data_IF_572471896557
#
_entry.id   IF_572471896557
#
_cell.length_a   1.000
_cell.length_b   1.000
_cell.length_c   1.000
_cell.angle_alpha   90.00
_cell.angle_beta   90.00
_cell.angle_gamma   90.00
#
_symmetry.space_group_name_H-M   'P 1'
#
loop_
_entity.id
_entity.type
_entity.pdbx_description
1 polymer ?
#
# COMPACT_ATOMS: atom_id res chain seq x y z
N UNK A 1 -7.84 20.03 3.88
CA UNK A 1 -6.40 19.60 3.60
C UNK A 1 -6.21 18.30 3.93
N UNK A 2 -5.89 17.57 2.95
CA UNK A 2 -5.43 16.16 2.65
C UNK A 2 -4.07 15.86 3.54
N UNK A 3 -4.23 14.79 4.67
CA UNK A 3 -3.03 14.47 5.10
C UNK A 3 -2.63 12.62 5.06
N UNK A 4 -1.62 13.02 4.25
CA UNK A 4 -1.41 11.09 3.98
C UNK A 4 -0.04 10.72 4.92
N UNK A 5 -0.07 10.01 5.90
CA UNK A 5 1.04 9.34 6.73
C UNK A 5 1.21 7.65 6.21
N UNK A 6 2.30 7.47 6.24
CA UNK A 6 2.95 6.47 5.79
C UNK A 6 3.26 5.45 7.06
N UNK A 7 2.47 4.64 7.17
CA UNK A 7 2.66 3.53 8.50
C UNK A 7 3.58 3.22 7.89
N UNK A 8 4.06 1.90 7.32
CA UNK A 8 5.10 1.13 6.84
C UNK A 8 5.29 1.41 5.44
N UNK A 9 6.32 1.63 4.92
CA UNK A 9 7.05 1.67 3.58
C UNK A 9 7.39 0.00 3.09
N UNK A 10 7.67 -0.78 3.45
CA UNK A 10 8.21 -1.90 2.87
C UNK A 10 7.29 -2.78 2.28
N UNK A 11 7.65 -3.87 1.45
CA UNK A 11 6.60 -4.97 0.89
C UNK A 11 6.72 -6.10 1.58
N UNK A 12 6.06 -7.07 1.29
CA UNK A 12 5.60 -8.16 2.67
C UNK A 12 6.53 -8.84 2.89
N UNK A 13 6.82 -8.97 4.68
CA UNK A 13 8.03 -9.48 5.44
C UNK A 13 8.45 -8.06 6.12
N UNK A 14 8.19 -7.00 5.70
CA UNK A 14 9.10 -5.48 6.44
C UNK A 14 10.97 -6.08 5.50
N UNK A 15 11.51 -4.85 5.99
CA UNK A 15 12.59 -4.69 6.00
C UNK A 15 13.51 -4.21 7.27
N UNK A 16 14.02 -4.99 7.97
CA UNK A 16 14.59 -5.98 7.58
C UNK A 16 14.11 -7.52 7.68
N UNK A 17 13.98 -8.44 6.82
CA UNK A 17 12.85 -9.83 6.52
C UNK A 17 13.37 -10.56 7.74
N UNK A 18 12.81 -11.35 8.12
CA UNK A 18 12.97 -12.19 9.15
C UNK A 18 13.99 -13.20 8.88
N UNK A 19 13.84 -13.48 7.64
CA UNK A 19 14.65 -14.72 7.69
C UNK A 19 15.28 -14.06 6.25
N UNK A 20 15.76 -13.03 6.30
CA UNK A 20 16.73 -12.79 4.66
C UNK A 20 18.09 -11.91 5.24
N UNK A 21 19.48 -12.34 4.51
CA UNK A 21 20.64 -11.96 5.14
C UNK A 21 21.04 -10.82 3.32
N UNK A 22 19.95 -10.39 2.69
CA UNK A 22 20.28 -9.39 1.65
C UNK A 22 21.16 -8.40 2.76
N UNK A 23 21.83 -7.55 1.66
CA UNK A 23 22.40 -6.26 1.62
C UNK A 23 22.11 -5.49 2.47
N UNK A 24 20.58 -5.08 2.08
CA UNK A 24 19.87 -4.24 2.93
C UNK A 24 19.48 -5.13 4.44
N UNK A 25 19.17 -6.05 4.37
CA UNK A 25 18.57 -6.43 5.48
C UNK A 25 19.68 -6.79 6.61
N UNK A 26 21.07 -6.70 6.12
CA UNK A 26 22.06 -6.77 6.85
C UNK A 26 22.33 -5.21 7.50
N UNK A 27 22.40 -4.28 6.38
CA UNK A 27 22.75 -2.95 6.56
C UNK A 27 21.96 -2.72 7.76
N UNK A 28 20.53 -2.93 7.95
CA UNK A 28 19.71 -2.51 9.10
C UNK A 28 19.91 -3.47 10.44
N UNK A 29 19.75 -4.27 10.63
CA UNK A 29 19.99 -5.25 11.21
C UNK A 29 21.55 -5.08 12.17
N UNK A 30 22.53 -4.02 11.24
CA UNK A 30 24.12 -4.12 12.16
C UNK A 30 24.31 -2.34 12.49
N UNK A 31 22.59 -2.05 11.86
CA UNK A 31 22.23 -0.39 12.74
C UNK A 31 23.65 0.82 11.29
N UNK A 32 24.07 0.27 10.18
CA UNK A 32 24.44 1.13 9.58
C UNK A 32 24.17 2.35 9.11
N UNK A 33 24.45 3.60 9.20
CA UNK A 33 24.11 4.94 8.85
C UNK A 33 23.17 5.20 8.00
N UNK A 34 22.16 5.78 8.74
CA UNK A 34 21.01 6.28 7.61
C UNK A 34 20.30 5.32 7.17
N UNK A 35 20.47 3.79 7.89
CA UNK A 35 19.06 2.99 7.59
C UNK A 35 18.09 3.07 8.81
N UNK A 36 17.26 2.12 8.32
CA UNK A 36 16.30 1.85 9.55
C UNK A 36 15.60 1.14 9.21
N UNK A 37 14.65 0.12 9.78
CA UNK A 37 13.43 -0.64 10.00
C UNK A 37 12.56 -0.31 9.01
N UNK A 38 11.52 -1.04 8.36
CA UNK A 38 10.47 -0.65 7.93
C UNK A 38 9.49 -1.51 7.97
N UNK A 39 8.57 -1.42 8.35
CA UNK A 39 7.10 -2.43 8.16
C UNK A 39 6.28 -1.65 7.15
N UNK A 40 5.67 -2.80 6.86
CA UNK A 40 4.90 -3.53 5.67
C UNK A 40 3.81 -2.82 5.08
N UNK A 41 3.79 -2.76 3.71
CA UNK A 41 3.05 -1.48 3.61
C UNK A 41 1.67 -1.04 3.84
N UNK A 42 1.71 0.23 4.28
CA UNK A 42 0.24 0.81 5.01
C UNK A 42 0.51 1.76 4.63
N UNK A 43 -0.89 2.88 4.43
CA UNK A 43 -0.75 4.62 4.52
C UNK A 43 -1.92 4.78 5.31
N UNK A 44 -2.29 6.30 6.18
CA UNK A 44 -3.32 6.22 6.75
C UNK A 44 -3.41 7.78 6.34
N UNK A 45 -4.97 7.97 6.12
CA UNK A 45 -5.59 9.23 5.20
C UNK A 45 -6.50 9.98 5.74
N UNK A 46 -6.27 11.20 5.86
CA UNK A 46 -7.44 12.52 6.69
C UNK A 46 -7.91 13.56 5.59
N UNK A 47 -9.01 13.57 5.51
CA UNK A 47 -9.11 15.25 4.84
C UNK A 47 -9.77 16.18 5.89
N UNK A 48 -10.12 15.66 7.17
CA UNK A 48 -10.57 16.35 8.57
C UNK A 48 -9.80 16.53 9.65
N UNK A 49 -9.04 15.78 9.58
CA UNK A 49 -7.74 15.30 10.86
C UNK A 49 -8.39 14.54 12.17
N UNK A 50 -9.47 14.22 11.90
CA UNK A 50 -9.79 13.24 13.05
C UNK A 50 -9.94 11.87 12.87
N UNK A 51 -10.98 11.74 11.67
CA UNK A 51 -11.11 10.60 10.99
C UNK A 51 -9.94 9.95 10.18
N UNK A 52 -9.70 9.34 10.50
CA UNK A 52 -8.42 8.60 9.79
C UNK A 52 -9.01 7.08 8.88
N UNK A 53 -8.74 6.96 7.87
CA UNK A 53 -9.11 5.64 6.84
C UNK A 53 -7.22 5.18 6.85
N UNK A 54 -7.45 3.60 7.45
CA UNK A 54 -6.37 2.78 6.51
C UNK A 54 -6.46 2.08 4.84
N UNK A 55 -5.12 2.29 4.15
CA UNK A 55 -5.14 2.01 2.83
C UNK A 55 -4.30 0.82 3.38
N UNK A 56 -4.64 -0.34 3.10
CA UNK A 56 -4.19 -1.70 3.35
C UNK A 56 -4.30 -2.13 5.41
N UNK A 57 -4.34 -3.12 5.43
CA UNK A 57 -3.83 -3.39 6.80
C UNK A 57 -2.70 -4.37 7.25
N UNK A 58 -1.49 -3.68 7.44
CA UNK A 58 -0.25 -5.04 7.28
C UNK A 58 -0.03 -5.58 8.79
N UNK A 59 0.40 -6.73 8.52
CA UNK A 59 0.45 -7.88 9.60
C UNK A 59 0.81 -7.04 11.11
N UNK A 60 1.79 -5.21 10.62
CA UNK A 60 2.78 -4.90 11.78
C UNK A 60 1.54 -3.62 12.21
N UNK A 61 0.14 -4.07 12.13
CA UNK A 61 -0.82 -2.52 12.40
C UNK A 61 -0.62 -2.29 13.45
N UNK A 62 -0.61 -3.46 14.76
CA UNK A 62 -0.56 -2.61 15.93
C UNK A 62 1.06 -1.60 16.43
N UNK A 63 2.35 -2.20 15.76
CA UNK A 63 3.82 -1.46 15.73
C UNK A 63 3.09 -0.21 15.46
N UNK A 64 2.96 -0.32 14.39
CA UNK A 64 2.63 1.20 13.38
C UNK A 64 1.15 2.05 13.66
N UNK A 65 0.86 1.68 14.56
CA UNK A 65 -0.43 2.48 15.83
C UNK A 65 0.51 2.94 16.67
N UNK A 66 1.32 2.18 17.45
CA UNK A 66 1.76 2.24 18.53
C UNK A 66 2.97 3.52 18.32
N UNK A 67 4.15 3.49 16.96
CA UNK A 67 4.75 4.56 16.71
C UNK A 67 4.35 5.53 15.99
N UNK A 68 3.08 5.59 15.93
CA UNK A 68 2.76 7.06 15.14
C UNK A 68 1.67 8.17 16.44
N UNK A 69 1.91 8.86 16.87
CA UNK A 69 0.82 9.68 17.47
C UNK A 69 -0.78 9.85 16.77
N UNK A 70 -0.39 10.14 15.71
CA UNK A 70 -1.48 10.22 15.32
C UNK A 70 -2.59 9.77 15.33
N UNK A 71 -2.49 7.70 15.27
CA UNK A 71 -3.15 6.98 15.41
C UNK A 71 -3.54 5.89 17.19
N UNK A 72 -3.02 7.26 17.86
CA UNK A 72 -3.03 6.82 19.20
C UNK A 72 -4.95 7.34 20.06
N UNK A 73 -5.06 6.12 20.81
CA UNK A 73 -6.43 6.79 21.33
C UNK A 73 -6.36 8.45 21.98
N UNK A 74 -7.95 8.70 21.80
CA UNK A 74 -7.74 10.05 22.81
C UNK A 74 -7.99 10.09 24.41
N UNK A 75 -7.25 10.74 25.35
CA UNK A 75 -6.90 10.13 26.39
C UNK A 75 -8.05 10.67 27.09
N UNK A 76 -8.99 11.23 26.55
CA UNK A 76 -10.34 11.27 27.36
C UNK A 76 -11.31 9.87 27.26
N UNK A 77 -10.82 9.11 26.76
CA UNK A 77 -11.83 8.13 26.97
C UNK A 77 -10.51 6.65 26.88
N UNK A 78 -11.39 5.94 27.63
CA UNK A 78 -10.68 4.67 28.74
C UNK A 78 -10.21 3.64 27.17
N UNK A 79 -10.99 3.73 26.24
CA UNK A 79 -10.97 2.97 24.77
C UNK A 79 -11.42 3.76 23.66
N UNK A 80 -10.93 4.70 22.57
CA UNK A 80 -10.83 5.10 21.73
C UNK A 80 -9.98 4.79 20.42
N UNK A 81 -10.28 5.18 19.15
CA UNK A 81 -9.81 4.80 17.84
C UNK A 81 -9.49 5.75 16.82
N UNK A 82 -8.90 6.56 16.64
CA UNK A 82 -9.17 7.34 15.49
C UNK A 82 -9.24 6.86 14.11
N UNK A 83 -9.23 5.70 13.78
CA UNK A 83 -9.64 4.95 12.87
C UNK A 83 -11.06 4.53 12.39
N UNK A 84 -11.42 4.94 11.40
CA UNK A 84 -12.56 4.93 11.14
C UNK A 84 -12.98 3.90 9.69
N UNK A 85 -11.76 3.56 9.13
CA UNK A 85 -12.27 2.10 8.59
C UNK A 85 -10.68 1.90 7.60
N UNK A 86 -11.27 1.13 6.68
CA UNK A 86 -10.11 0.69 5.86
C UNK A 86 -10.37 -0.14 5.05
N UNK A 87 -9.42 0.20 3.68
CA UNK A 87 -9.73 0.20 2.13
C UNK A 87 -8.68 -0.85 1.83
N UNK A 88 -8.80 -1.71 1.15
CA UNK A 88 -7.93 -2.71 0.74
C UNK A 88 -8.18 -2.93 -0.23
N UNK A 89 -6.48 -2.67 -0.88
CA UNK A 89 -6.01 -2.31 -2.79
C UNK A 89 -6.42 -4.30 -3.37
N UNK A 90 -6.15 -5.25 -2.25
CA UNK A 90 -5.93 -6.52 -2.59
C UNK A 90 -6.06 -7.40 -1.71
N UNK A 91 -5.92 -8.94 -1.89
CA UNK A 91 -5.87 -9.44 -0.57
C UNK A 91 -4.67 -10.28 -0.24
N UNK A 92 -3.83 -9.95 -0.40
CA UNK A 92 -2.41 -10.30 0.07
C UNK A 92 -2.00 -10.22 1.68
N UNK A 93 -1.67 -11.42 2.06
CA UNK A 93 -1.44 -11.28 3.44
C UNK A 93 -1.12 -10.26 4.05
N UNK A 94 0.17 -9.24 3.53
CA UNK A 94 0.74 -8.09 3.92
C UNK A 94 0.18 -6.60 3.92
N UNK A 95 -1.65 -7.27 3.33
CA UNK A 95 -2.54 -6.18 3.13
C UNK A 95 -3.73 -6.60 3.84
N UNK A 96 -4.09 -7.47 4.28
CA UNK A 96 -4.96 -7.53 5.22
C UNK A 96 -4.87 -8.83 6.38
N UNK A 97 -4.15 -8.94 6.54
CA UNK A 97 -3.69 -9.52 7.89
C UNK A 97 -3.87 -8.76 9.40
N UNK A 98 -3.45 -7.73 8.97
CA UNK A 98 -3.87 -6.56 10.10
C UNK A 98 -5.24 -6.29 10.42
N UNK A 99 -6.07 -6.38 9.80
CA UNK A 99 -7.31 -6.83 10.04
C UNK A 99 -7.79 -7.17 11.33
N UNK A 100 -7.00 -8.40 12.10
CA UNK A 100 -6.96 -9.23 12.70
C UNK A 100 -6.66 -8.44 14.29
N UNK A 101 -5.33 -7.35 14.15
CA UNK A 101 -5.73 -6.51 14.80
C UNK A 101 -7.03 -5.48 15.83
N UNK A 102 -7.56 -5.29 14.45
CA UNK A 102 -8.57 -4.18 14.74
C UNK A 102 -9.93 -5.40 15.06
N UNK A 103 -10.00 -6.47 15.59
CA UNK A 103 -11.26 -7.09 16.32
C UNK A 103 -11.76 -6.53 17.72
N UNK A 104 -10.78 -5.39 18.25
CA UNK A 104 -11.17 -5.03 19.40
C UNK A 104 -12.62 -3.90 19.15
N UNK A 105 -13.55 -4.80 18.81
CA UNK A 105 -14.85 -3.84 19.04
C UNK A 105 -14.83 -2.05 18.76
N UNK A 106 -14.22 -1.72 18.20
CA UNK A 106 -14.35 -0.26 17.73
C UNK A 106 -15.50 0.00 16.49
N UNK A 107 -16.31 0.55 15.86
CA UNK A 107 -16.73 1.16 15.24
C UNK A 107 -15.56 1.12 14.21
N UNK A 108 -15.85 0.41 12.53
CA UNK A 108 -15.52 0.51 11.67
C UNK A 108 -15.65 -0.26 10.12
N UNK A 109 -15.34 0.98 9.23
CA UNK A 109 -16.04 0.11 7.87
C UNK A 109 -14.83 -0.24 6.93
N UNK A 110 -15.07 -1.57 6.43
CA UNK A 110 -13.89 -2.25 5.46
C UNK A 110 -14.37 -2.52 3.90
N UNK A 111 -14.13 -1.41 3.88
CA UNK A 111 -13.94 -1.37 1.94
C UNK A 111 -13.38 -2.30 1.34
N UNK A 112 -13.58 -3.23 0.45
CA UNK A 112 -12.68 -3.98 -1.14
C UNK A 112 -14.23 -3.94 -1.99
N UNK A 113 -13.05 -4.24 -3.31
CA UNK A 113 -13.86 -5.11 -4.52
C UNK A 113 -14.47 -6.36 -3.60
N UNK A 114 -15.37 -7.13 -4.14
CA UNK A 114 -16.33 -7.93 -4.33
C UNK A 114 -15.41 -9.48 -3.88
N UNK A 115 -14.41 -9.52 -5.01
CA UNK A 115 -13.25 -10.27 -4.49
C UNK A 115 -12.86 -10.59 -3.58
N UNK A 116 -11.86 -9.64 -3.34
CA UNK A 116 -11.56 -9.65 -1.83
C UNK A 116 -11.94 -9.41 -0.59
N UNK A 117 -13.28 -9.18 -0.84
CA UNK A 117 -14.03 -9.43 0.52
C UNK A 117 -14.43 -11.02 0.27
N UNK A 118 -14.91 -11.64 -1.25
CA UNK A 118 -14.78 -12.95 -0.79
C UNK A 118 -13.51 -13.86 -0.14
N UNK A 119 -12.43 -13.27 -0.38
CA UNK A 119 -11.20 -13.64 0.25
C UNK A 119 -11.47 -13.90 1.69
N UNK A 120 -11.86 -12.73 2.18
CA UNK A 120 -12.25 -12.82 3.66
C UNK A 120 -13.13 -13.21 4.44
N UNK A 121 -14.24 -13.68 3.21
CA UNK A 121 -15.19 -14.67 3.76
C UNK A 121 -14.77 -16.00 3.71
N UNK A 122 -14.26 -16.38 3.00
CA UNK A 122 -14.14 -17.86 2.93
C UNK A 122 -12.75 -18.32 4.15
N UNK A 123 -11.92 -17.46 4.56
CA UNK A 123 -11.11 -17.67 5.45
C UNK A 123 -12.05 -17.44 6.96
N UNK A 124 -12.24 -17.72 7.76
CA UNK A 124 -13.37 -18.12 8.96
C UNK A 124 -12.05 -17.55 10.16
N UNK A 125 -11.14 -17.25 9.85
CA UNK A 125 -10.09 -16.15 11.11
C UNK A 125 -10.80 -14.50 10.96
N UNK A 126 -11.15 -14.12 9.72
CA UNK A 126 -11.76 -13.10 9.46
C UNK A 126 -13.72 -12.57 10.35
N UNK A 127 -13.74 -13.77 10.78
CA UNK A 127 -14.97 -13.51 11.49
C UNK A 127 -14.77 -13.08 12.76
N UNK A 128 -14.09 -12.83 13.78
CA UNK A 128 -13.09 -12.32 14.95
C UNK A 128 -13.66 -10.62 14.46
N UNK A 129 -14.28 -10.10 13.45
CA UNK A 129 -14.64 -8.94 12.88
C UNK A 129 -16.00 -8.88 12.93
N UNK A 130 -16.19 -8.89 14.40
CA UNK A 130 -18.25 -8.75 14.69
C UNK A 130 -18.55 -7.63 14.15
N UNK A 131 -20.00 -8.13 13.10
CA UNK A 131 -20.71 -7.31 12.30
C UNK A 131 -21.75 -6.41 12.74
N UNK A 132 -21.37 -6.30 14.38
CA UNK A 132 -22.06 -5.31 15.31
C UNK A 132 -21.20 -3.75 15.41
N UNK A 133 -19.79 -4.06 15.17
CA UNK A 133 -19.03 -2.81 14.97
C UNK A 133 -18.20 -3.07 13.38
N UNK A 134 -17.95 -4.11 12.93
CA UNK A 134 -17.37 -4.07 11.55
C UNK A 134 -18.66 -3.87 10.34
N UNK A 135 -18.78 -3.06 9.15
CA UNK A 135 -19.26 -3.15 8.04
C UNK A 135 -18.72 -3.27 7.16
N UNK A 136 -18.86 -4.33 6.42
CA UNK A 136 -18.41 -5.35 5.25
C UNK A 136 -18.96 -4.16 4.05
N UNK A 137 -18.29 -3.15 3.40
CA UNK A 137 -18.83 -2.31 2.38
C UNK A 137 -18.17 -2.76 0.79
N UNK A 138 -18.63 -2.88 -0.30
CA UNK A 138 -17.88 -2.64 -1.28
C UNK A 138 -17.34 -1.26 -1.67
N UNK A 139 -16.46 -1.77 -2.67
CA UNK A 139 -15.64 -0.31 -2.99
C UNK A 139 -16.11 -0.38 -4.70
N UNK A 140 -16.62 0.07 -5.26
CA UNK A 140 -16.91 0.52 -6.35
C UNK A 140 -15.84 0.40 -7.30
N UNK A 141 -16.17 0.14 -8.18
CA UNK A 141 -14.69 0.41 -9.92
C UNK A 141 -15.17 1.44 -10.35
N UNK A 142 -13.93 2.77 -10.47
CA UNK A 142 -14.10 3.43 -11.97
C UNK A 142 -15.39 4.77 -11.41
N UNK A 143 -15.69 4.81 -10.16
CA UNK A 143 -16.94 5.73 -9.54
C UNK A 143 -16.43 6.24 -8.06
N UNK A 144 -16.09 7.67 -7.99
CA UNK A 144 -15.75 8.73 -7.12
C UNK A 144 -17.11 8.33 -5.82
N UNK A 145 -16.51 8.45 -4.63
CA UNK A 145 -17.63 8.28 -3.42
C UNK A 145 -17.10 8.44 -2.32
N UNK A 146 -18.11 9.36 -1.08
CA UNK A 146 -16.99 9.28 0.04
C UNK A 146 -17.07 7.96 0.61
N UNK A 147 -15.90 7.42 1.50
CA UNK A 147 -15.81 7.13 2.52
C UNK A 147 -16.93 7.51 3.88
N UNK A 148 -17.96 6.72 4.47
CA UNK A 148 -18.53 6.77 5.44
C UNK A 148 -17.94 5.91 6.60
N UNK A 149 -17.88 6.53 7.57
CA UNK A 149 -17.84 5.78 9.21
C UNK A 149 -19.04 4.79 9.17
N UNK A 150 -18.83 4.14 9.63
CA UNK A 150 -19.80 2.59 10.62
C UNK A 150 -21.01 3.09 10.82
N UNK A 151 -21.33 4.50 11.45
CA UNK A 151 -22.58 5.19 11.35
C UNK A 151 -23.05 6.08 10.34
N UNK A 152 -22.28 6.01 9.36
CA UNK A 152 -23.45 6.71 7.96
C UNK A 152 -22.61 8.36 8.07
N UNK A 153 -21.92 8.83 8.50
CA UNK A 153 -21.39 10.08 8.77
C UNK A 153 -20.07 10.45 7.62
N UNK A 154 -19.80 11.20 6.81
CA UNK A 154 -18.83 11.27 6.01
C UNK A 154 -17.52 11.62 6.49
N UNK A 155 -16.33 11.34 6.01
CA UNK A 155 -15.22 11.28 6.12
C UNK A 155 -14.47 12.81 5.55
N UNK A 156 -14.73 13.16 4.48
CA UNK A 156 -14.85 14.41 3.49
C UNK A 156 -13.78 13.32 2.50
N UNK A 157 -13.18 12.17 3.33
CA UNK A 157 -12.43 11.62 2.09
C UNK A 157 -13.24 10.84 0.82
N UNK A 158 -13.43 11.43 -0.25
CA UNK A 158 -13.28 10.49 -1.34
C UNK A 158 -12.34 9.69 -1.75
N UNK A 159 -12.95 8.61 -2.48
CA UNK A 159 -12.38 7.65 -3.15
C UNK A 159 -12.46 7.06 -4.60
N UNK A 160 -11.84 6.71 -5.48
CA UNK A 160 -12.45 5.87 -6.99
C UNK A 160 -11.20 5.43 -6.85
N UNK A 161 -11.86 3.71 -7.01
CA UNK A 161 -10.80 2.88 -7.50
C UNK A 161 -11.42 2.64 -8.88
N UNK A 162 -9.75 1.68 -9.32
CA UNK A 162 -9.56 1.24 -10.38
C UNK A 162 -8.49 -0.10 -10.99
N UNK A 163 -8.97 -0.08 -12.22
CA UNK A 163 -7.78 -1.43 -12.31
C UNK A 163 -6.59 -1.33 -12.45
N UNK A 164 -5.67 -2.01 -11.69
CA UNK A 164 -4.11 -1.83 -12.39
C UNK A 164 -3.47 -3.30 -12.72
N UNK A 165 -3.15 -3.48 -13.64
CA UNK A 165 -2.41 -4.67 -14.05
C UNK A 165 -1.71 -5.08 -12.59
N UNK A 166 -1.85 -6.22 -12.17
CA UNK A 166 -1.73 -7.06 -10.87
C UNK A 166 -1.57 -8.29 -11.35
N UNK A 167 -2.07 -9.31 -9.71
CA UNK A 167 -1.79 -10.36 -10.40
C UNK A 167 -3.24 -10.89 -8.63
N UNK A 168 -3.69 -12.13 -8.77
CA UNK A 168 -4.75 -12.46 -7.76
C UNK A 168 -3.82 -12.76 -6.26
N UNK A 169 -4.06 -12.76 -5.40
CA UNK A 169 -3.61 -13.14 -4.01
C UNK A 169 -3.00 -14.60 -4.21
N UNK A 170 -1.52 -14.42 -3.56
CA UNK A 170 -0.32 -15.57 -4.05
C UNK A 170 -1.32 -16.88 -4.05
N UNK A 171 -1.57 -16.88 -1.95
CA UNK A 171 -2.45 -18.12 -1.90
C UNK A 171 -3.93 -18.56 -2.54
N UNK A 172 -4.43 -17.81 -3.48
CA UNK A 172 -5.16 -18.18 -4.50
C UNK A 172 -4.74 -18.48 -5.92
N UNK A 173 -3.71 -18.49 -6.45
CA UNK A 173 -3.05 -18.64 -7.84
C UNK A 173 -3.22 -20.19 -8.03
N UNK A 174 -4.13 -20.20 -9.20
CA UNK A 174 -4.49 -21.74 -9.77
C UNK A 174 -3.11 -21.79 -11.06
N UNK A 175 -2.29 -22.56 -11.06
CA UNK A 175 -1.67 -23.07 -12.04
C UNK A 175 -2.08 -23.82 -13.01
N UNK A 176 -3.29 -24.20 -13.06
CA UNK A 176 -4.22 -24.66 -14.45
C UNK A 176 -5.02 -24.10 -15.03
N UNK A 177 -4.98 -22.45 -14.28
CA UNK A 177 -5.77 -21.34 -14.95
C UNK A 177 -4.61 -20.93 -16.03
N UNK A 178 -3.44 -21.00 -16.76
CA UNK A 178 -2.62 -20.62 -17.40
C UNK A 178 -1.85 -19.10 -16.89
N UNK A 179 -1.11 -18.70 -17.43
CA UNK A 179 0.18 -17.99 -17.11
C UNK A 179 0.04 -16.45 -15.93
N UNK A 180 -1.80 -16.09 -16.08
CA UNK A 180 -2.29 -15.06 -15.27
C UNK A 180 -2.46 -15.68 -13.87
N UNK A 181 -2.34 -17.14 -13.89
CA UNK A 181 -2.96 -17.84 -12.23
C UNK A 181 -4.08 -17.54 -11.88
N UNK A 182 -5.42 -17.16 -12.69
CA UNK A 182 -6.38 -17.16 -12.59
C UNK A 182 -6.88 -15.44 -12.02
N UNK A 183 -6.19 -14.63 -12.03
CA UNK A 183 -6.52 -13.29 -11.91
C UNK A 183 -7.45 -12.70 -12.96
N UNK A 184 -8.13 -11.86 -12.16
CA UNK A 184 -9.29 -11.63 -13.01
C UNK A 184 -9.46 -9.69 -12.28
N UNK A 185 -10.34 -8.99 -12.79
CA UNK A 185 -10.56 -7.87 -12.70
C UNK A 185 -10.86 -7.80 -10.84
N UNK A 186 -10.33 -6.68 -10.39
CA UNK A 186 -10.21 -6.19 -8.80
C UNK A 186 -9.20 -6.95 -7.88
N UNK A 187 -9.03 -8.07 -8.52
CA UNK A 187 -7.98 -8.78 -7.81
C UNK A 187 -6.52 -7.91 -7.28
N UNK A 188 -6.33 -6.45 -8.14
CA UNK A 188 -5.45 -5.93 -8.08
C UNK A 188 -5.71 -4.34 -8.21
N UNK A 189 -6.26 -3.41 -7.81
CA UNK A 189 -6.30 -2.21 -8.03
C UNK A 189 -5.62 -0.54 -7.09
N UNK A 190 -5.53 0.32 -7.96
CA UNK A 190 -5.34 1.22 -7.69
C UNK A 190 -6.11 2.32 -7.38
N UNK A 191 -5.70 3.68 -6.73
CA UNK A 191 -6.90 4.34 -6.11
C UNK A 191 -6.57 5.82 -6.05
N UNK A 192 -7.43 6.73 -6.58
CA UNK A 192 -7.71 8.29 -6.54
C UNK A 192 -8.10 8.64 -5.15
N UNK A 193 -7.24 9.00 -4.23
CA UNK A 193 -8.30 9.64 -2.97
C UNK A 193 -8.06 11.15 -3.10
N UNK A 194 -9.06 11.85 -2.83
CA UNK A 194 -9.27 13.11 -2.93
C UNK A 194 -9.82 13.59 -1.53
N UNK A 195 -9.86 14.77 -1.15
CA UNK A 195 -10.24 15.69 -0.12
C UNK A 195 -11.61 16.27 -1.05
N UNK A 196 -12.78 16.04 -0.34
CA UNK A 196 -14.36 16.82 -0.89
C UNK A 196 -14.14 18.45 -0.65
N UNK A 197 -13.50 18.80 0.34
CA UNK A 197 -13.65 20.31 0.40
C UNK A 197 -12.77 21.04 -0.35
N UNK A 198 -11.23 20.27 -0.46
CA UNK A 198 -10.44 21.33 -1.41
C UNK A 198 -9.78 20.76 -2.91
N UNK A 199 -10.60 19.68 -3.50
CA UNK A 199 -10.27 18.77 -4.42
C UNK A 199 -8.83 18.57 -4.78
N UNK A 200 -7.89 18.68 -3.65
CA UNK A 200 -6.78 17.69 -3.45
C UNK A 200 -7.28 16.35 -3.83
N UNK A 201 -5.77 15.89 -4.50
CA UNK A 201 -5.97 14.09 -4.76
C UNK A 201 -4.63 13.70 -4.86
N UNK A 202 -4.78 12.64 -4.91
CA UNK A 202 -3.24 11.74 -5.15
C UNK A 202 -3.30 10.38 -5.59
N UNK A 203 -3.02 9.73 -5.99
CA UNK A 203 -2.58 8.31 -6.45
C UNK A 203 -2.30 7.45 -5.93
N UNK A 204 -2.27 6.27 -5.26
CA UNK A 204 -1.78 5.14 -3.98
C UNK A 204 -2.36 3.77 -4.89
N UNK A 205 -0.94 3.58 -5.43
CA UNK A 205 -0.66 2.20 -6.74
C UNK A 205 0.05 1.58 -5.98
N UNK A 206 0.09 0.78 -4.97
CA UNK A 206 1.48 -0.38 -3.78
C UNK A 206 2.11 -1.46 -4.65
N UNK A 207 0.83 -2.14 -6.14
CA UNK A 207 1.23 -3.03 -6.81
C UNK A 207 1.04 -2.72 -8.17
N UNK A 208 1.67 -2.62 -9.18
CA UNK A 208 1.27 -2.53 -10.24
C UNK A 208 2.13 -3.58 -11.44
N UNK A 209 1.73 -4.52 -12.61
CA UNK A 209 3.06 -5.58 -12.91
C UNK A 209 3.44 -4.86 -14.07
N UNK A 210 2.75 -3.53 -14.92
CA UNK A 210 3.43 -2.87 -15.83
C UNK A 210 2.26 -1.85 -16.10
N UNK A 211 2.56 -0.76 -16.80
CA UNK A 211 2.15 0.34 -17.27
C UNK A 211 1.45 -0.08 -18.11
N UNK A 212 -0.07 0.47 -18.47
CA UNK A 212 -0.85 0.89 -19.80
C UNK A 212 -1.07 1.94 -20.30
N UNK A 213 -1.51 2.27 -21.39
CA UNK A 213 -1.68 3.99 -21.78
C UNK A 213 -3.05 4.41 -21.24
N UNK A 214 -3.95 3.39 -20.69
CA UNK A 214 -5.01 4.11 -19.79
C UNK A 214 -4.40 4.80 -18.90
N UNK A 215 -3.89 3.49 -17.94
CA UNK A 215 -3.52 4.03 -16.65
C UNK A 215 -2.05 5.23 -16.76
N UNK A 216 -1.72 5.23 -17.65
CA UNK A 216 -0.79 6.46 -17.72
C UNK A 216 -1.82 7.83 -18.18
N UNK A 217 -2.97 7.88 -19.15
CA UNK A 217 -3.29 8.95 -19.16
C UNK A 217 -4.20 9.06 -17.40
N UNK A 218 -4.45 8.15 -17.01
CA UNK A 218 -5.22 8.72 -15.97
C UNK A 218 -4.57 8.82 -14.64
N UNK A 219 -3.01 8.87 -14.59
CA UNK A 219 -2.37 9.48 -13.85
C UNK A 219 -1.35 11.15 -14.14
N UNK A 220 -1.83 11.26 -15.80
CA UNK A 220 -0.86 11.97 -15.72
C UNK A 220 -1.39 13.28 -15.24
N UNK A 221 -0.46 14.23 -15.07
CA UNK A 221 -0.04 15.78 -14.27
C UNK A 221 -0.64 15.66 -12.80
N UNK A 222 -0.71 14.56 -12.42
CA UNK A 222 -1.14 14.44 -11.03
C UNK A 222 0.02 14.98 -10.07
N UNK A 223 -0.97 16.04 -9.06
CA UNK A 223 -0.41 16.40 -7.85
C UNK A 223 1.24 15.37 -7.47
N UNK A 224 0.36 14.21 -7.12
CA UNK A 224 1.30 13.20 -6.09
C UNK A 224 0.69 12.14 -6.54
N UNK A 225 2.28 10.91 -6.34
CA UNK A 225 1.79 9.04 -6.66
C UNK A 225 2.66 8.74 -5.47
N UNK A 226 1.62 7.37 -4.65
CA UNK A 226 2.38 6.57 -4.22
C UNK A 226 2.68 5.39 -4.97
N UNK A 227 3.58 5.19 -5.33
CA UNK A 227 4.16 3.84 -6.72
C UNK A 227 4.67 2.97 -6.23
N UNK A 228 4.06 1.85 -6.59
CA UNK A 228 4.85 0.08 -6.26
C UNK A 228 6.81 0.51 -6.49
N UNK A 229 7.36 -0.05 -5.59
CA UNK A 229 8.19 0.61 -5.53
C UNK A 229 9.41 -0.91 -5.00
N UNK A 230 8.64 -2.07 -5.23
CA UNK A 230 8.71 -3.26 -4.97
C UNK A 230 10.75 -3.81 -4.87
N UNK A 231 10.83 -3.63 -6.52
CA UNK A 231 12.33 -4.15 -7.20
C UNK A 231 13.11 -3.30 -7.56
N UNK A 232 14.17 -2.82 -7.77
CA UNK A 232 14.75 -2.26 -8.56
C UNK A 232 14.91 -3.44 -10.44
N UNK A 233 15.05 -4.27 -10.13
CA UNK A 233 14.99 -5.22 -11.31
C UNK A 233 14.37 -6.22 -11.10
N UNK A 234 13.94 -6.69 -12.29
CA UNK A 234 12.77 -7.98 -12.49
C UNK A 234 13.81 -9.37 -12.20
N UNK A 235 14.65 -9.34 -11.98
CA UNK A 235 15.41 -10.95 -11.62
C UNK A 235 15.70 -10.36 -10.31
N UNK A 236 15.71 -9.80 -9.35
CA UNK A 236 16.40 -9.18 -8.32
C UNK A 236 16.31 -10.18 -6.98
N UNK A 237 15.22 -10.69 -7.11
CA UNK A 237 15.22 -12.23 -6.47
C UNK A 237 16.38 -13.52 -6.34
N UNK A 238 16.02 -13.39 -7.51
CA UNK A 238 17.03 -14.79 -8.22
C UNK A 238 18.32 -14.43 -8.00
N UNK A 239 18.66 -13.11 -8.78
CA UNK A 239 20.02 -12.49 -8.55
C UNK A 239 21.01 -12.62 -7.28
N UNK A 240 19.92 -12.62 -6.30
CA UNK A 240 20.46 -12.27 -4.50
C UNK A 240 20.16 -13.65 -4.08
N UNK A 241 19.85 -14.37 -4.63
CA UNK A 241 19.73 -16.13 -4.24
C UNK A 241 19.00 -16.04 -2.57
N UNK A 242 17.56 -15.29 -3.13
CA UNK A 242 16.93 -15.13 -2.03
C UNK A 242 15.53 -15.83 -2.47
N UNK A 243 14.91 -15.87 -3.52
CA UNK A 243 13.82 -16.33 -4.01
C UNK A 243 14.16 -16.48 -5.63
N UNK A 244 13.11 -17.42 -6.38
CA UNK A 244 13.04 -17.40 -7.78
C UNK A 244 11.93 -16.99 -8.71
N UNK A 245 11.00 -16.31 -7.64
CA UNK A 245 10.38 -15.42 -8.65
C UNK A 245 10.88 -14.19 -9.05
N UNK A 246 10.35 -13.84 -10.78
CA UNK A 246 10.32 -12.23 -11.15
C UNK A 246 10.06 -11.44 -10.07
N UNK A 247 9.90 -10.58 -10.51
CA UNK A 247 8.80 -9.47 -10.33
C UNK A 247 8.01 -9.25 -10.94
N UNK A 248 7.76 -9.21 -12.11
CA UNK A 248 6.23 -9.89 -13.10
C UNK A 248 5.67 -10.66 -12.49
N UNK A 249 6.31 -11.77 -12.00
CA UNK A 249 5.65 -13.14 -11.49
C UNK A 249 4.33 -12.74 -10.52
N UNK A 250 5.21 -11.78 -9.41
CA UNK A 250 4.77 -11.50 -8.34
C UNK A 250 4.17 -10.44 -8.32
N UNK A 251 3.60 -9.76 -9.53
CA UNK A 251 2.53 -8.90 -10.18
C UNK A 251 2.94 -7.36 -9.49
N UNK A 252 4.22 -7.15 -9.86
CA UNK A 252 5.06 -6.01 -9.92
C UNK A 252 5.67 -5.73 -11.07
N UNK A 253 5.90 -4.50 -11.25
CA UNK A 253 7.54 -4.11 -12.49
C UNK A 253 8.39 -3.33 -11.53
N UNK A 254 9.32 -3.63 -12.15
CA UNK A 254 10.76 -2.95 -11.34
C UNK A 254 11.08 -1.67 -11.52
N UNK A 255 11.66 -1.02 -11.05
CA UNK A 255 11.69 0.53 -10.80
C UNK A 255 12.63 1.32 -11.88
N UNK A 256 13.85 0.59 -12.31
CA UNK A 256 14.83 0.60 -13.44
C UNK A 256 14.57 -0.15 -14.50
N UNK A 257 15.59 0.56 -15.88
CA UNK A 257 15.27 0.16 -17.02
C UNK A 257 14.29 0.62 -18.23
N UNK A 258 14.48 0.09 -19.61
CA UNK A 258 13.58 0.72 -20.44
C UNK A 258 11.85 0.57 -20.15
N UNK A 259 11.62 -0.69 -19.10
CA UNK A 259 10.25 -1.34 -18.94
C UNK A 259 10.29 -0.85 -17.09
N UNK A 260 10.50 -0.18 -16.61
CA UNK A 260 10.79 0.19 -15.46
C UNK A 260 10.03 1.50 -15.02
N UNK A 261 9.52 1.71 -14.30
CA UNK A 261 8.41 2.71 -13.51
C UNK A 261 9.09 3.99 -13.93
N UNK A 262 10.04 4.07 -13.69
CA UNK A 262 11.06 5.46 -13.86
C UNK A 262 11.15 6.02 -15.09
N UNK A 263 11.37 5.23 -16.28
CA UNK A 263 10.95 5.77 -17.29
C UNK A 263 9.43 5.97 -17.68
N UNK A 264 9.09 4.95 -17.30
CA UNK A 264 7.47 4.76 -17.79
C UNK A 264 6.27 5.74 -16.98
N UNK A 265 7.26 6.23 -16.19
CA UNK A 265 6.50 7.68 -15.22
C UNK A 265 6.91 9.14 -15.74
N UNK A 266 8.27 8.66 -16.36
CA UNK A 266 8.97 10.14 -16.83
C UNK A 266 8.17 11.10 -18.04
N UNK A 267 7.73 11.13 -18.25
CA UNK A 267 6.80 12.04 -19.43
C UNK A 267 5.44 12.31 -19.02
N UNK A 268 4.96 11.78 -17.45
CA UNK A 268 3.45 12.16 -17.36
C UNK A 268 2.98 13.78 -16.54
N UNK A 269 4.27 14.03 -16.43
CA UNK A 269 4.55 15.61 -15.73
C UNK A 269 3.93 15.36 -14.24
N UNK A 270 4.18 14.03 -13.95
CA UNK A 270 3.93 14.24 -12.21
C UNK A 270 4.79 14.70 -11.34
N UNK A 271 4.23 16.31 -10.26
CA UNK A 271 4.91 16.56 -9.75
C UNK A 271 5.24 16.38 -8.51
N UNK A 272 5.47 15.02 -7.37
CA UNK A 272 6.16 14.45 -6.87
C UNK A 272 5.59 12.67 -6.39
N UNK A 273 6.80 12.24 -7.30
CA UNK A 273 7.00 10.86 -7.09
C UNK A 273 7.34 10.05 -6.02
N UNK A 274 6.43 8.90 -5.41
CA UNK A 274 7.16 8.91 -4.05
C UNK A 274 6.95 6.86 -4.36
N UNK A 275 8.15 5.86 -4.04
CA UNK A 275 7.83 4.57 -4.34
C UNK A 275 7.82 4.26 -2.32
N UNK A 276 6.55 3.05 -2.36
CA UNK A 276 5.92 2.38 -1.37
C UNK A 276 6.22 0.92 -1.89
N UNK A 277 6.02 0.37 -0.60
CA UNK A 277 5.95 -1.12 -1.31
C UNK A 277 7.10 -2.15 -1.55
N UNK A 278 8.11 -1.36 -0.68
CA UNK A 278 9.85 -1.91 -1.19
C UNK A 278 10.25 -3.05 -0.49
N UNK A 279 10.59 -3.85 -1.43
CA UNK A 279 11.06 -5.20 -1.05
C UNK A 279 12.88 -5.16 -0.24
N UNK A 280 12.92 -6.15 0.67
CA UNK A 280 14.00 -5.42 1.63
C UNK A 280 15.33 -6.16 0.98
N UNK A 281 14.76 -6.51 -0.72
CA UNK A 281 15.96 -6.58 -1.91
C UNK A 281 17.10 -5.43 -2.40
N UNK A 282 16.00 -4.24 -2.18
CA UNK A 282 15.59 -3.43 -3.33
C UNK A 282 16.92 -2.23 -2.78
N UNK A 283 17.74 -2.12 -3.45
CA UNK A 283 19.18 -1.58 -2.94
C UNK A 283 18.52 -0.06 -2.64
N UNK A 284 17.69 0.68 -3.26
CA UNK A 284 16.92 1.88 -3.20
C UNK A 284 17.09 2.31 -1.81
N UNK A 285 16.84 1.31 -0.77
CA UNK A 285 16.63 1.37 0.79
C UNK A 285 17.80 1.74 1.49
N UNK A 286 19.01 1.51 0.17
CA UNK A 286 20.65 1.93 1.16
C UNK A 286 20.76 3.49 0.59
N UNK A 287 20.71 4.25 1.73
CA UNK A 287 21.02 5.72 1.54
C UNK A 287 22.19 6.00 0.78
N UNK A 288 22.97 5.64 0.51
CA UNK A 288 24.18 5.34 0.08
C UNK A 288 24.46 4.63 -1.50
N UNK A 289 23.48 4.00 -2.01
CA UNK A 289 23.40 3.22 -2.89
C UNK A 289 23.55 4.13 -3.92
N UNK A 290 24.25 3.33 -5.49
CA UNK A 290 24.03 4.08 -6.51
C UNK A 290 22.58 3.64 -7.38
N UNK A 291 21.93 3.15 -6.83
CA UNK A 291 20.45 3.28 -7.24
C UNK A 291 19.38 4.10 -6.73
N UNK A 292 19.55 4.33 -5.27
CA UNK A 292 19.08 5.95 -4.62
C UNK A 292 19.31 6.95 -5.34
N UNK A 293 20.75 6.84 -5.33
CA UNK A 293 20.71 8.31 -5.91
C UNK A 293 20.35 8.52 -7.75
N UNK A 294 20.57 7.58 -8.08
CA UNK A 294 19.49 7.65 -9.30
C UNK A 294 18.20 8.18 -9.44
N UNK A 295 17.30 6.91 -8.66
CA UNK A 295 16.16 7.57 -7.67
C UNK A 295 15.62 9.11 -7.75
N UNK A 296 16.18 9.41 -7.05
CA UNK A 296 16.46 10.87 -6.21
C UNK A 296 16.81 11.90 -7.61
N UNK A 297 17.62 11.56 -8.64
CA UNK A 297 18.32 12.38 -9.09
C UNK A 297 17.00 11.92 -10.79
N UNK A 298 16.20 11.41 -10.91
CA UNK A 298 15.27 11.12 -11.84
C UNK A 298 13.87 11.85 -10.74
N UNK A 299 14.05 12.32 -9.73
CA UNK A 299 12.57 13.25 -9.31
C UNK A 299 11.86 12.15 -8.47
N UNK A 300 12.34 11.42 -7.85
CA UNK A 300 11.92 10.43 -7.17
C UNK A 300 12.16 10.38 -5.64
N UNK A 301 11.26 10.27 -4.54
CA UNK A 301 11.02 10.13 -2.98
C UNK A 301 10.90 8.43 -2.93
N UNK A 302 11.79 8.11 -1.64
CA UNK A 302 11.58 6.85 -0.86
C UNK A 302 11.24 6.94 -0.06
N UNK A 303 9.83 6.57 -0.15
CA UNK A 303 9.06 6.36 1.28
C UNK A 303 9.89 5.96 3.00
N UNK A 304 9.12 6.33 3.84
CA UNK A 304 9.78 5.75 5.19
C UNK A 304 8.56 5.73 5.99
N UNK A 305 8.84 4.78 7.16
CA UNK A 305 7.65 4.58 8.22
C UNK A 305 7.70 5.82 8.80
N UNK A 306 6.43 6.42 9.09
CA UNK A 306 6.40 7.93 10.11
C UNK A 306 6.50 8.77 8.63
N UNK A 307 6.62 8.69 7.55
CA UNK A 307 6.56 9.76 6.88
C UNK A 307 5.22 10.42 6.49
N UNK A 308 5.59 11.89 6.78
CA UNK A 308 4.18 12.61 6.88
C UNK A 308 3.89 13.71 5.58
N UNK A 309 2.68 13.78 4.98
CA UNK A 309 2.76 14.50 3.39
C UNK A 309 1.38 15.56 3.86
N UNK A 310 1.46 16.43 3.51
CA UNK A 310 0.05 17.38 3.20
C UNK A 310 0.01 17.81 2.05
N UNK A 311 -1.85 17.57 1.29
CA UNK A 311 -1.34 18.55 0.01
C UNK A 311 -3.27 19.57 -0.09
#
# INVERSE_FOLDING_TARGET
MLKVLVLGSAAGGGSPQWNCNSDVSMAVRDKVAGTSPRTQSSIAVTANGSDWFLFNASPDLGSQILNNKQMHPDKNFPRHSPLSGVVLTNGDVDHVAGLLTLRERQDLSVYAHPRVHSVLKDNSIFNVLNPDYVDRRELPMNKSFELLKKNGEGSDLMVEAFEVPGKIALWLEDESKGENFGTQEGDTIGLKISSKKDNKFFFYIPACAKMTDELSERIRGCEMILFDGTLWKNDEMASKNVGEKTGQRMGHMNNSGQDGSMEALKDLKINKKIYIHINTTNPILLPTSDERKIVEENGWQVSYDGMEITL
#
